data_IF_631679839401
#
_entry.id   IF_631679839401
#
_cell.length_a   1.000
_cell.length_b   1.000
_cell.length_c   1.000
_cell.angle_alpha   90.00
_cell.angle_beta   90.00
_cell.angle_gamma   90.00
#
_symmetry.space_group_name_H-M   'P 1'
#
loop_
_entity.id
_entity.type
_entity.pdbx_description
1 polymer ?
#
# COMPACT_ATOMS: atom_id res chain seq x y z
N UNK A 1 4.30 24.36 0.02
CA UNK A 1 4.58 23.59 -1.37
C UNK A 1 2.99 23.75 -2.10
N UNK A 2 1.90 22.95 -1.63
CA UNK A 2 0.55 22.73 -1.67
C UNK A 2 0.25 23.98 -2.42
N UNK A 3 0.30 25.49 -2.31
CA UNK A 3 0.01 26.05 -2.66
C UNK A 3 0.48 26.98 -3.81
N UNK A 4 2.26 26.19 -3.88
CA UNK A 4 2.89 26.40 -5.03
C UNK A 4 2.31 26.03 -5.75
N UNK A 5 2.19 24.66 -5.91
CA UNK A 5 1.66 23.91 -7.28
C UNK A 5 0.13 24.67 -7.73
N UNK A 6 -0.95 25.48 -7.27
CA UNK A 6 -1.59 26.53 -7.74
C UNK A 6 -1.53 27.60 -8.31
N UNK A 7 -0.46 28.17 -7.96
CA UNK A 7 0.33 29.70 -8.95
C UNK A 7 1.33 28.63 -10.35
N UNK A 8 1.49 27.31 -10.36
CA UNK A 8 3.39 27.21 -11.32
C UNK A 8 2.07 27.60 -12.76
N UNK A 9 3.25 28.17 -13.17
CA UNK A 9 3.20 28.84 -14.71
C UNK A 9 4.15 27.84 -15.95
N UNK A 10 5.13 27.04 -15.07
CA UNK A 10 6.08 26.21 -15.50
C UNK A 10 6.08 24.75 -15.34
N UNK A 11 6.41 23.84 -16.18
CA UNK A 11 6.59 22.94 -15.56
C UNK A 11 7.53 22.34 -14.87
N UNK A 12 8.47 23.00 -14.42
CA UNK A 12 9.24 22.89 -13.69
C UNK A 12 9.25 23.24 -12.17
N UNK A 13 8.69 24.12 -12.10
CA UNK A 13 7.63 24.59 -11.07
C UNK A 13 7.25 23.44 -10.10
N UNK A 14 6.30 22.89 -11.31
CA UNK A 14 5.31 21.52 -10.57
C UNK A 14 6.09 20.63 -10.00
N UNK A 15 7.78 20.54 -10.95
CA UNK A 15 8.33 19.69 -10.52
C UNK A 15 8.93 19.99 -8.88
N UNK A 16 9.67 21.19 -9.19
CA UNK A 16 10.44 21.04 -7.64
C UNK A 16 9.00 21.45 -6.54
N UNK A 17 7.90 22.00 -6.86
CA UNK A 17 6.92 21.85 -5.88
C UNK A 17 6.23 20.39 -5.22
N UNK A 18 6.25 19.46 -6.28
CA UNK A 18 5.84 18.06 -5.97
C UNK A 18 6.98 17.86 -5.67
N UNK A 19 8.70 17.64 -5.30
CA UNK A 19 9.53 17.17 -4.73
C UNK A 19 9.39 17.62 -3.17
N UNK A 20 8.88 18.81 -2.99
CA UNK A 20 8.28 19.29 -1.56
C UNK A 20 7.40 18.74 -0.80
N UNK A 21 6.76 18.42 -1.45
CA UNK A 21 5.27 18.02 -0.96
C UNK A 21 5.86 16.46 -0.58
N UNK A 22 6.46 16.00 -1.71
CA UNK A 22 6.83 14.57 -1.21
C UNK A 22 7.64 14.56 0.23
N UNK A 23 8.18 15.45 0.67
CA UNK A 23 8.78 15.84 2.62
C UNK A 23 7.88 15.38 3.19
N UNK A 24 6.34 15.29 2.96
CA UNK A 24 5.03 15.18 3.76
C UNK A 24 4.84 13.46 3.78
N UNK A 25 5.67 12.64 3.37
CA UNK A 25 5.92 11.60 3.22
C UNK A 25 6.27 10.81 4.58
N UNK A 26 7.78 11.82 4.79
CA UNK A 26 8.73 11.67 5.96
C UNK A 26 7.70 11.55 7.31
N UNK A 27 6.50 12.57 7.37
CA UNK A 27 5.95 12.44 8.40
C UNK A 27 5.60 10.84 8.85
N UNK A 28 5.01 10.51 8.16
CA UNK A 28 4.52 8.80 8.28
C UNK A 28 5.53 8.07 9.23
N UNK A 29 6.36 8.15 9.36
CA UNK A 29 7.36 7.46 9.52
C UNK A 29 7.57 7.78 11.02
N UNK A 30 7.90 9.27 11.10
CA UNK A 30 8.02 10.15 12.36
C UNK A 30 6.91 9.67 13.23
N UNK A 31 5.50 9.79 12.87
CA UNK A 31 4.14 9.64 13.62
C UNK A 31 4.00 8.24 13.75
N UNK A 32 4.56 6.86 13.46
CA UNK A 32 4.54 5.54 13.50
C UNK A 32 5.50 5.43 14.55
N UNK A 33 6.67 6.30 14.95
CA UNK A 33 7.46 5.93 16.25
C UNK A 33 7.46 6.85 17.11
N UNK A 34 6.22 8.16 16.93
CA UNK A 34 5.89 8.49 18.29
C UNK A 34 4.69 7.92 18.59
N UNK A 35 3.73 7.57 17.90
CA UNK A 35 2.69 6.19 18.14
C UNK A 35 3.44 5.02 19.43
N UNK A 36 4.02 4.64 18.59
CA UNK A 36 4.65 3.03 18.97
C UNK A 36 5.42 3.84 20.50
N UNK A 37 5.48 4.99 21.01
CA UNK A 37 6.28 5.46 22.23
C UNK A 37 4.99 5.17 23.15
N UNK A 38 3.51 5.78 22.96
CA UNK A 38 2.72 5.77 23.68
C UNK A 38 1.63 4.77 24.07
N UNK A 39 2.11 3.40 23.00
CA UNK A 39 1.32 2.22 23.60
C UNK A 39 2.31 1.38 24.23
N UNK A 40 1.10 0.36 25.04
CA UNK A 40 1.77 -0.81 25.37
C UNK A 40 2.10 -1.43 24.14
N UNK A 41 2.83 -2.86 23.80
CA UNK A 41 3.29 -3.74 22.85
C UNK A 41 2.23 -4.46 22.33
N UNK A 42 1.16 -4.58 23.07
CA UNK A 42 -0.13 -5.43 22.34
C UNK A 42 -1.19 -4.64 22.23
N UNK A 43 -0.88 -3.31 22.00
CA UNK A 43 -2.05 -2.51 21.59
C UNK A 43 -1.50 -1.72 20.32
N UNK A 44 -0.10 -1.81 20.19
CA UNK A 44 0.70 -0.83 19.62
C UNK A 44 0.71 -0.75 18.03
N UNK A 45 0.19 -2.02 17.57
CA UNK A 45 -0.49 -2.64 16.28
C UNK A 45 -1.66 -1.77 15.65
N UNK A 46 -2.71 -1.72 16.87
CA UNK A 46 -3.69 -0.86 16.66
C UNK A 46 -3.50 0.70 16.24
N UNK A 47 -2.82 1.33 17.14
CA UNK A 47 -2.27 2.92 17.38
C UNK A 47 -1.69 3.11 16.20
N UNK A 48 -0.70 2.34 15.88
CA UNK A 48 -0.28 2.80 14.08
C UNK A 48 -1.00 2.33 13.33
N UNK A 49 -2.09 1.75 13.42
CA UNK A 49 -3.01 1.11 12.23
C UNK A 49 -4.22 2.81 12.37
N UNK A 50 -4.66 3.07 13.32
CA UNK A 50 -5.36 4.39 13.63
C UNK A 50 -4.90 5.58 12.91
N UNK A 51 -2.85 5.25 13.53
CA UNK A 51 -2.77 6.38 13.03
C UNK A 51 -2.54 6.30 11.07
N UNK A 52 -2.56 4.96 10.74
CA UNK A 52 -1.89 4.96 9.29
C UNK A 52 -3.63 5.12 8.50
N UNK A 53 -4.42 4.99 9.51
CA UNK A 53 -5.96 5.51 8.45
C UNK A 53 -5.99 6.80 7.92
N UNK A 54 -5.34 7.35 8.22
CA UNK A 54 -5.16 8.96 7.58
C UNK A 54 -5.05 9.03 6.25
N UNK A 55 -4.75 7.70 5.55
CA UNK A 55 -4.59 7.38 4.29
C UNK A 55 -5.53 7.79 3.38
N UNK A 56 -6.99 7.29 3.95
CA UNK A 56 -8.51 7.55 3.75
C UNK A 56 -8.51 8.97 3.06
N UNK A 57 -7.85 9.76 3.65
CA UNK A 57 -7.19 11.44 2.95
C UNK A 57 -7.38 10.83 1.16
N UNK A 58 -6.25 10.06 1.05
CA UNK A 58 -6.53 10.27 -0.72
C UNK A 58 -7.56 9.70 -1.51
N UNK A 59 -9.13 8.91 -0.83
CA UNK A 59 -9.80 8.80 -1.46
C UNK A 59 -11.18 10.03 -1.29
N UNK A 60 -11.05 10.55 0.08
CA UNK A 60 -11.86 12.04 0.41
C UNK A 60 -11.37 13.20 -0.88
N UNK A 61 -9.51 12.85 -0.81
CA UNK A 61 -9.19 14.12 -2.41
C UNK A 61 -10.18 13.45 -3.74
N UNK A 62 -10.12 12.51 -4.02
CA UNK A 62 -10.55 12.04 -4.65
C UNK A 62 -11.98 12.10 -4.83
N UNK A 63 -12.97 12.46 -4.02
CA UNK A 63 -14.60 12.63 -3.72
C UNK A 63 -14.49 14.46 -3.98
N UNK A 64 -13.71 15.00 -3.24
CA UNK A 64 -14.16 16.60 -3.15
C UNK A 64 -12.95 17.31 -4.52
N UNK A 65 -11.86 16.84 -4.86
CA UNK A 65 -10.99 17.41 -5.91
C UNK A 65 -12.24 17.97 -7.04
N UNK A 66 -12.81 17.16 -8.02
CA UNK A 66 -13.54 17.24 -8.86
C UNK A 66 -14.58 18.06 -9.10
N UNK A 67 -15.10 18.17 -7.66
CA UNK A 67 -16.20 18.70 -7.32
C UNK A 67 -15.67 20.68 -7.07
N UNK A 68 -14.74 20.81 -6.59
CA UNK A 68 -13.51 21.63 -6.69
C UNK A 68 -13.72 22.08 -7.36
N UNK A 69 -13.07 21.07 -8.62
CA UNK A 69 -12.54 21.90 -10.01
C UNK A 69 -13.20 22.25 -10.79
N UNK A 70 -14.83 21.62 -10.87
CA UNK A 70 -15.46 22.12 -11.59
C UNK A 70 -16.44 23.51 -11.17
N UNK A 71 -16.61 23.74 -9.71
CA UNK A 71 -16.75 25.07 -9.52
C UNK A 71 -15.87 26.73 -9.22
N UNK A 72 -14.90 25.86 -9.25
CA UNK A 72 -13.72 27.20 -9.03
C UNK A 72 -12.56 27.05 -10.02
N UNK A 73 -12.29 26.01 -10.81
CA UNK A 73 -11.30 25.81 -11.25
C UNK A 73 -10.34 24.64 -10.65
N UNK A 74 -9.27 24.44 -11.15
CA UNK A 74 -8.40 23.71 -10.89
C UNK A 74 -7.10 23.70 -10.15
N UNK A 75 -6.93 25.16 -10.22
CA UNK A 75 -5.92 26.01 -9.34
C UNK A 75 -6.29 26.03 -7.46
N UNK A 76 -7.85 26.06 -7.33
CA UNK A 76 -8.83 26.56 -6.49
C UNK A 76 -8.08 24.96 -5.34
N UNK A 77 -8.08 23.95 -5.80
CA UNK A 77 -7.69 22.76 -5.28
C UNK A 77 -6.59 22.87 -4.52
N UNK A 78 -5.42 23.07 -4.92
CA UNK A 78 -4.14 23.21 -4.49
C UNK A 78 -4.56 24.47 -2.73
N UNK A 79 -4.80 25.68 -3.35
CA UNK A 79 -5.25 25.84 -2.54
C UNK A 79 -6.16 25.82 -0.99
N UNK A 80 -7.43 25.44 -1.17
CA UNK A 80 -7.98 24.76 -0.47
C UNK A 80 -7.42 23.71 0.55
N UNK A 81 -6.50 22.97 -0.10
CA UNK A 81 -5.92 21.40 0.43
C UNK A 81 -4.59 22.26 1.22
N UNK A 82 -4.28 23.04 0.99
CA UNK A 82 -3.14 24.26 1.38
C UNK A 82 -3.76 24.95 3.05
N UNK A 83 -4.92 25.56 3.07
CA UNK A 83 -5.32 26.07 4.49
C UNK A 83 -5.85 25.05 5.27
N UNK A 84 -6.47 23.81 4.77
CA UNK A 84 -6.59 22.68 5.34
C UNK A 84 -5.00 21.88 6.16
N UNK A 85 -4.70 21.74 5.61
CA UNK A 85 -2.91 21.17 6.14
C UNK A 85 -2.22 22.71 7.00
N UNK A 86 -2.56 23.96 6.61
CA UNK A 86 -2.11 25.23 7.42
C UNK A 86 -3.12 24.63 9.17
N UNK A 87 -4.72 24.83 8.87
CA UNK A 87 -5.11 24.49 10.18
C UNK A 87 -4.82 23.09 11.02
N UNK A 88 -4.49 21.83 9.88
CA UNK A 88 -4.10 20.86 10.61
C UNK A 88 -2.77 20.71 11.33
N UNK A 89 -1.98 21.51 10.98
CA UNK A 89 -0.37 22.02 11.58
C UNK A 89 -0.58 22.66 12.63
N UNK A 90 -1.45 23.75 12.96
CA UNK A 90 -1.54 24.56 13.98
C UNK A 90 -2.03 23.62 14.84
N UNK A 91 -3.55 23.06 14.74
CA UNK A 91 -4.16 21.91 15.52
C UNK A 91 -3.10 21.47 16.24
N UNK A 92 -2.42 20.57 15.24
CA UNK A 92 -1.08 19.50 15.66
C UNK A 92 -0.43 19.99 16.67
N UNK A 93 0.18 21.49 16.30
CA UNK A 93 1.14 22.25 17.29
C UNK A 93 0.52 22.69 18.54
N UNK A 94 -0.79 22.44 18.94
CA UNK A 94 -1.25 23.30 20.03
C UNK A 94 -2.21 22.41 21.08
N UNK A 95 -2.33 21.22 20.38
CA UNK A 95 -2.78 20.03 20.84
C UNK A 95 -2.02 18.85 20.97
N UNK A 96 -0.76 18.96 20.80
CA UNK A 96 0.13 17.72 20.95
C UNK A 96 1.40 17.87 22.14
N UNK A 97 1.73 17.17 22.74
CA UNK A 97 2.81 17.31 23.83
C UNK A 97 3.37 16.49 23.81
N UNK A 98 4.92 16.74 24.04
CA UNK A 98 5.77 16.09 24.06
C UNK A 98 6.25 15.15 25.17
N UNK A 99 6.05 14.34 25.37
CA UNK A 99 6.40 13.31 26.75
C UNK A 99 7.95 13.28 27.43
N UNK A 100 7.88 14.21 28.44
CA UNK A 100 9.56 14.69 29.45
C UNK A 100 10.21 13.17 29.56
N UNK A 101 9.39 12.35 29.92
CA UNK A 101 10.21 11.20 30.51
C UNK A 101 11.13 10.44 29.11
N UNK A 102 10.55 10.51 27.68
CA UNK A 102 10.86 9.62 26.92
C UNK A 102 12.12 10.57 25.92
N UNK A 103 12.52 11.87 26.19
CA UNK A 103 13.42 12.19 25.46
C UNK A 103 14.86 10.99 25.14
N UNK A 104 14.58 10.96 23.73
CA UNK A 104 15.72 10.03 23.24
C UNK A 104 16.94 10.68 22.76
N UNK A 105 17.55 10.61 23.38
CA UNK A 105 19.09 11.76 23.25
C UNK A 105 19.33 10.48 22.42
N UNK A 106 19.10 10.38 20.54
CA UNK A 106 19.67 9.49 19.72
C UNK A 106 20.39 10.57 18.79
N UNK A 107 21.83 10.85 19.57
CA UNK A 107 22.51 11.19 18.61
C UNK A 107 22.91 9.81 17.13
N UNK A 108 22.34 9.20 16.53
CA UNK A 108 22.05 8.45 15.39
C UNK A 108 23.11 9.23 14.49
N UNK A 109 24.17 8.66 13.69
CA UNK A 109 24.43 9.68 12.79
C UNK A 109 23.74 8.38 11.46
N UNK A 110 23.60 9.53 10.41
CA UNK A 110 23.17 8.81 9.41
C UNK A 110 24.00 8.00 8.59
N UNK A 111 25.34 7.57 9.04
CA UNK A 111 25.98 6.43 8.30
C UNK A 111 25.62 5.50 9.40
N UNK A 112 25.33 5.25 10.65
CA UNK A 112 24.50 4.33 11.28
C UNK A 112 23.38 3.90 10.85
N UNK A 113 22.55 4.84 10.70
CA UNK A 113 20.90 4.54 9.64
C UNK A 113 21.16 3.90 8.86
N UNK A 114 22.02 4.07 8.06
CA UNK A 114 22.51 3.21 6.47
C UNK A 114 23.01 2.01 7.23
N UNK A 115 23.26 1.52 7.98
CA UNK A 115 23.82 0.21 8.48
C UNK A 115 22.68 -0.84 8.28
N UNK A 116 21.60 0.06 8.85
CA UNK A 116 20.34 -0.83 8.80
C UNK A 116 19.73 -1.48 7.26
N UNK A 117 20.45 -1.20 6.18
CA UNK A 117 20.57 -1.70 4.90
C UNK A 117 21.24 -3.01 4.57
N UNK A 118 22.26 -3.57 5.49
CA UNK A 118 23.20 -4.35 5.76
C UNK A 118 21.98 -5.57 6.00
N UNK A 119 20.96 -5.60 7.46
CA UNK A 119 20.74 -6.55 7.40
C UNK A 119 19.70 -7.35 6.25
N UNK A 120 19.64 -8.24 5.59
CA UNK A 120 18.59 -8.86 5.12
C UNK A 120 17.48 -9.11 5.29
N UNK A 121 16.54 -9.15 6.62
CA UNK A 121 15.86 -8.80 7.04
C UNK A 121 14.84 -7.53 6.42
N UNK A 122 15.51 -6.48 6.75
CA UNK A 122 14.93 -5.21 6.33
C UNK A 122 14.65 -4.78 4.88
N UNK A 123 15.27 -5.58 4.24
CA UNK A 123 14.86 -5.96 2.40
C UNK A 123 13.49 -6.69 2.55
N UNK A 124 14.07 -7.58 3.11
CA UNK A 124 12.15 -8.59 3.46
C UNK A 124 11.08 -7.80 3.54
N UNK A 125 11.14 -6.84 5.11
CA UNK A 125 9.66 -6.22 5.02
C UNK A 125 9.90 -4.76 4.20
N UNK A 126 10.83 -4.45 3.85
CA UNK A 126 10.77 -3.45 2.27
C UNK A 126 9.89 -3.94 1.33
N UNK A 127 10.39 -5.28 0.50
CA UNK A 127 9.32 -6.09 0.13
C UNK A 127 7.75 -6.27 -0.13
N UNK A 128 8.00 -6.59 1.22
CA UNK A 128 6.41 -6.65 1.94
C UNK A 128 5.20 -5.11 2.01
N UNK A 129 6.04 -4.11 2.11
CA UNK A 129 5.65 -2.66 2.05
C UNK A 129 5.68 -2.51 1.01
N UNK A 130 6.67 -2.80 -0.43
CA UNK A 130 6.64 -1.77 -1.54
C UNK A 130 5.01 -2.59 -2.11
N UNK A 131 4.73 -3.61 -1.90
CA UNK A 131 3.10 -4.39 -2.18
C UNK A 131 2.15 -3.45 -1.25
N UNK A 132 1.83 -3.80 -0.17
CA UNK A 132 0.85 -3.62 0.67
C UNK A 132 0.41 -2.38 0.44
N UNK A 133 1.84 -1.28 0.20
CA UNK A 133 1.57 0.08 0.30
C UNK A 133 1.82 0.98 -0.88
N UNK A 134 3.24 0.79 -1.81
CA UNK A 134 3.54 1.01 -2.90
C UNK A 134 2.27 -0.08 -4.12
N UNK A 135 2.18 -1.22 -4.16
CA UNK A 135 1.09 -1.72 -4.84
C UNK A 135 -0.39 -0.98 -4.62
N UNK A 136 -0.87 -0.69 -3.71
CA UNK A 136 -2.16 -0.23 -2.99
C UNK A 136 -2.09 1.14 -3.74
N UNK A 137 -1.22 2.20 -3.72
CA UNK A 137 -0.93 3.31 -3.92
C UNK A 137 -1.13 3.21 -5.89
N UNK A 138 -0.47 2.20 -6.43
CA UNK A 138 -0.27 2.37 -7.70
C UNK A 138 -1.79 1.79 -8.62
N UNK A 139 -2.56 0.99 -7.30
CA UNK A 139 -3.62 0.51 -8.34
C UNK A 139 -4.77 1.69 -7.97
N UNK A 140 -4.69 2.65 -6.89
CA UNK A 140 -5.67 3.50 -6.34
C UNK A 140 -5.14 5.04 -7.33
N UNK A 141 -3.71 5.12 -8.09
CA UNK A 141 -3.94 5.93 -9.27
C UNK A 141 -4.14 5.07 -10.53
N UNK A 142 -4.18 4.13 -10.92
CA UNK A 142 -4.66 3.19 -12.35
C UNK A 142 -6.39 2.93 -12.27
N UNK A 143 -6.55 2.50 -11.47
CA UNK A 143 -8.08 1.61 -11.11
C UNK A 143 -9.44 2.88 -12.02
N UNK A 144 -9.20 4.34 -11.81
CA UNK A 144 -10.36 5.27 -12.25
C UNK A 144 -10.14 4.94 -14.20
N UNK A 145 -8.97 4.95 -14.46
CA UNK A 145 -8.36 5.23 -15.49
C UNK A 145 -8.90 3.75 -16.49
N UNK A 146 -8.64 2.41 -15.83
CA UNK A 146 -9.20 0.86 -16.08
C UNK A 146 -10.87 1.17 -16.05
N UNK A 147 -11.48 1.38 -15.12
CA UNK A 147 -12.78 1.59 -15.82
C UNK A 147 -13.55 2.25 -16.67
N UNK A 148 -12.98 3.44 -16.38
CA UNK A 148 -13.05 4.37 -17.73
C UNK A 148 -12.76 3.17 -19.34
N UNK A 149 -11.47 2.58 -19.46
CA UNK A 149 -10.79 2.56 -20.67
C UNK A 149 -12.16 1.04 -20.99
N UNK A 150 -12.21 -0.20 -20.12
CA UNK A 150 -12.17 -1.79 -19.83
C UNK A 150 -13.57 -1.69 -19.75
N UNK A 151 -14.53 -0.61 -18.91
CA UNK A 151 -15.99 -1.34 -18.85
C UNK A 151 -16.89 0.01 -19.15
N UNK A 152 -15.98 1.40 -20.37
CA UNK A 152 -16.85 2.30 -21.07
C UNK A 152 -17.76 3.18 -19.92
N UNK A 153 -17.20 3.20 -18.34
CA UNK A 153 -17.81 4.07 -17.46
C UNK A 153 -17.79 5.25 -17.78
N UNK A 154 -18.60 6.36 -17.39
CA UNK A 154 -18.04 7.58 -17.69
C UNK A 154 -17.04 7.82 -16.55
N UNK A 155 -16.83 8.64 -16.92
CA UNK A 155 -15.57 9.44 -15.14
C UNK A 155 -16.17 9.60 -13.60
N UNK A 156 -17.18 9.93 -13.19
CA UNK A 156 -17.84 10.26 -12.55
C UNK A 156 -17.98 8.31 -11.62
N UNK A 157 -18.75 7.66 -12.62
CA UNK A 157 -19.08 6.15 -12.13
C UNK A 157 -17.77 5.28 -11.53
N UNK A 158 -16.63 5.87 -12.79
CA UNK A 158 -15.29 5.17 -12.66
C UNK A 158 -14.57 5.78 -11.49
N UNK A 159 -14.48 6.86 -10.72
CA UNK A 159 -14.30 7.64 -9.86
C UNK A 159 -14.85 6.94 -8.81
N UNK A 160 -16.19 6.74 -8.36
CA UNK A 160 -16.67 6.04 -7.72
C UNK A 160 -16.36 4.24 -7.02
N UNK A 161 -16.33 3.88 -8.32
CA UNK A 161 -15.83 2.36 -8.13
C UNK A 161 -14.53 2.22 -7.88
N UNK A 162 -13.49 3.20 -8.39
CA UNK A 162 -11.91 2.93 -7.90
C UNK A 162 -12.29 3.19 -6.24
N UNK A 163 -12.98 4.03 -5.76
CA UNK A 163 -13.24 4.34 -4.15
C UNK A 163 -13.42 3.20 -3.38
N UNK A 164 -14.26 2.92 -3.75
CA UNK A 164 -14.58 1.16 -3.46
C UNK A 164 -13.38 0.68 -3.11
N UNK A 165 -12.33 0.67 -3.78
CA UNK A 165 -11.23 -0.25 -3.58
C UNK A 165 -10.27 0.57 -2.49
N UNK A 166 -10.43 2.13 -3.12
CA UNK A 166 -9.38 2.84 -1.96
C UNK A 166 -9.89 3.16 -0.49
N UNK A 167 -11.04 3.42 -0.05
CA UNK A 167 -11.40 4.11 0.86
C UNK A 167 -11.07 2.37 2.12
N UNK A 168 -11.84 1.53 1.83
CA UNK A 168 -11.19 0.10 2.79
C UNK A 168 -9.90 0.24 3.03
N UNK A 169 -9.16 0.18 1.73
CA UNK A 169 -7.88 0.25 1.54
C UNK A 169 -7.15 1.33 2.96
N UNK A 170 -7.94 2.10 3.19
CA UNK A 170 -7.54 3.19 3.84
C UNK A 170 -7.97 3.09 5.66
N UNK A 171 -9.01 3.16 5.57
CA UNK A 171 -9.90 2.95 6.52
C UNK A 171 -9.76 2.27 7.67
N UNK A 172 -9.67 0.90 6.76
CA UNK A 172 -10.07 -0.38 8.02
C UNK A 172 -8.44 -0.97 8.32
N UNK A 173 -7.25 0.03 7.77
CA UNK A 173 -5.75 -0.13 8.41
C UNK A 173 -6.03 0.02 10.04
N UNK A 174 -6.62 0.51 10.45
CA UNK A 174 -6.71 0.59 12.30
C UNK A 174 -7.28 -1.51 12.88
N UNK A 175 -8.11 -1.78 11.59
CA UNK A 175 -8.35 -3.79 12.17
C UNK A 175 -7.36 -3.96 11.77
N UNK A 176 -6.13 -3.85 10.71
CA UNK A 176 -5.09 -4.60 10.55
C UNK A 176 -4.63 -4.75 11.79
N UNK A 177 -3.95 -3.26 12.27
CA UNK A 177 -3.10 -3.41 13.59
C UNK A 177 -3.81 -4.53 14.66
N UNK A 178 -5.51 -4.35 15.01
CA UNK A 178 -5.97 -5.02 15.98
C UNK A 178 -5.80 -6.44 15.39
N UNK A 179 -5.44 -7.14 14.08
CA UNK A 179 -5.74 -8.37 13.90
C UNK A 179 -3.93 -8.77 14.19
N UNK A 180 -3.55 -7.90 13.64
CA UNK A 180 -1.59 -7.97 14.01
C UNK A 180 -1.08 -8.31 15.49
N UNK A 181 -2.02 -7.24 16.28
CA UNK A 181 -1.79 -7.86 17.79
C UNK A 181 -2.29 -8.77 18.64
N UNK A 182 -3.57 -9.05 18.06
CA UNK A 182 -4.03 -10.42 18.47
C UNK A 182 -3.46 -11.96 17.85
N UNK A 183 -3.31 -11.58 16.71
CA UNK A 183 -2.59 -13.32 15.62
C UNK A 183 -1.51 -13.16 15.57
N UNK A 184 -1.09 -11.91 15.77
CA UNK A 184 0.99 -11.87 15.20
C UNK A 184 0.96 -11.29 14.23
N UNK A 185 2.07 -10.13 13.59
CA UNK A 185 2.22 -9.65 12.31
C UNK A 185 2.10 -10.65 11.71
N UNK A 186 3.55 -12.00 11.73
CA UNK A 186 3.75 -12.29 10.43
C UNK A 186 2.65 -13.50 10.01
N UNK A 187 1.80 -14.04 10.91
CA UNK A 187 0.55 -14.65 10.24
C UNK A 187 -0.05 -13.99 9.63
N UNK A 188 -0.13 -12.39 9.62
CA UNK A 188 -1.25 -11.95 9.23
C UNK A 188 -1.03 -10.98 8.37
N UNK A 189 0.62 -10.75 7.87
CA UNK A 189 1.11 -10.54 6.50
C UNK A 189 0.59 -11.61 5.84
N UNK A 190 1.14 -12.85 6.44
CA UNK A 190 1.25 -14.29 5.27
C UNK A 190 -0.36 -14.49 4.81
N UNK A 191 -1.09 -14.32 5.62
CA UNK A 191 -3.01 -14.47 4.84
C UNK A 191 -2.86 -13.63 4.22
N UNK A 192 -2.85 -12.19 4.82
CA UNK A 192 -2.89 -10.80 3.21
C UNK A 192 -2.35 -11.42 1.97
N UNK A 193 -0.84 -11.42 1.69
CA UNK A 193 -0.22 -11.94 0.78
C UNK A 193 -0.93 -12.57 -0.37
N UNK A 194 -1.49 -13.50 0.38
CA UNK A 194 -2.31 -15.16 0.05
C UNK A 194 -3.80 -14.70 -0.43
N UNK A 195 -4.23 -13.96 0.32
CA UNK A 195 -5.93 -13.28 -0.43
C UNK A 195 -5.25 -12.19 -1.26
N UNK A 196 -4.03 -11.76 -1.53
CA UNK A 196 -4.04 -10.35 -2.46
C UNK A 196 -3.65 -11.27 -4.22
N UNK A 197 -2.57 -12.23 -3.58
CA UNK A 197 -2.34 -13.66 -4.91
C UNK A 197 -3.02 -13.79 -5.34
N UNK A 198 -4.67 -14.77 -4.81
CA UNK A 198 -5.63 -15.30 -5.29
C UNK A 198 -6.48 -14.34 -5.99
N UNK A 199 -6.70 -12.77 -5.59
CA UNK A 199 -7.29 -11.94 -6.16
C UNK A 199 -6.64 -11.19 -7.75
N UNK A 200 -5.40 -11.27 -7.46
CA UNK A 200 -4.99 -10.87 -8.32
C UNK A 200 -4.59 -11.31 -9.18
N UNK A 201 -4.70 -13.10 -9.15
CA UNK A 201 -4.53 -13.84 -10.15
C UNK A 201 -6.00 -14.11 -10.78
N UNK A 202 -7.15 -13.92 -10.33
CA UNK A 202 -8.05 -13.96 -10.95
C UNK A 202 -8.79 -12.51 -11.90
N UNK A 203 -8.00 -11.15 -11.14
CA UNK A 203 -8.11 -10.16 -11.87
C UNK A 203 -6.99 -9.94 -13.52
N UNK A 204 -5.76 -10.78 -13.21
CA UNK A 204 -5.18 -10.89 -14.31
C UNK A 204 -5.49 -11.36 -15.55
N UNK A 205 -6.59 -12.23 -15.13
CA UNK A 205 -7.03 -12.77 -16.25
C UNK A 205 -7.95 -11.68 -17.57
N UNK A 206 -7.54 -11.57 -18.67
CA UNK A 206 -7.70 -10.38 -20.24
C UNK A 206 -9.23 -11.06 -20.61
N UNK A 207 -9.76 -9.66 -21.33
CA UNK A 207 -11.35 -9.65 -21.80
C UNK A 207 -10.89 -10.93 -22.86
N UNK A 208 -10.87 -12.34 -23.10
CA UNK A 208 -10.75 -13.58 -24.20
C UNK A 208 -11.90 -13.74 -24.91
N UNK A 209 -11.98 -13.92 -26.14
CA UNK A 209 -12.81 -14.50 -26.89
C UNK A 209 -11.90 -15.89 -27.78
N UNK A 210 -12.54 -16.79 -27.43
CA UNK A 210 -12.62 -17.89 -28.30
C UNK A 210 -13.56 -18.53 -29.05
N UNK A 211 -12.83 -19.29 -29.98
CA UNK A 211 -13.97 -19.91 -30.70
C UNK A 211 -13.53 -21.77 -30.93
N UNK A 212 -14.44 -22.40 -30.41
CA UNK A 212 -14.14 -23.99 -30.59
C UNK A 212 -15.47 -24.25 -31.67
N UNK A 213 -14.57 -25.36 -32.34
CA UNK A 213 -15.14 -25.99 -33.61
C UNK A 213 -16.02 -27.13 -33.27
N UNK A 214 -17.47 -27.11 -33.11
CA UNK A 214 -18.02 -27.86 -32.66
C UNK A 214 -18.38 -29.00 -33.56
N UNK A 215 -19.37 -29.99 -32.98
CA UNK A 215 -20.17 -30.65 -34.41
C UNK A 215 -21.14 -30.21 -35.48
N UNK A 216 -21.93 -29.12 -34.73
CA UNK A 216 -22.52 -27.82 -35.08
C UNK A 216 -22.53 -26.76 -35.53
N UNK A 217 -20.84 -26.92 -35.85
CA UNK A 217 -20.34 -25.71 -36.62
C UNK A 217 -19.59 -24.79 -34.89
N UNK A 218 -18.75 -23.71 -35.41
CA UNK A 218 -18.18 -23.16 -35.02
C UNK A 218 -19.19 -21.90 -33.81
N UNK A 219 -18.71 -22.38 -32.30
CA UNK A 219 -18.98 -21.41 -31.50
C UNK A 219 -18.30 -20.50 -30.40
N UNK A 220 -18.82 -19.58 -30.41
CA UNK A 220 -17.55 -18.05 -29.78
C UNK A 220 -18.21 -17.93 -28.58
N UNK A 221 -16.67 -18.41 -27.30
CA UNK A 221 -17.02 -18.13 -26.14
C UNK A 221 -16.57 -17.00 -25.98
N UNK A 222 -17.47 -16.24 -24.61
CA UNK A 222 -16.58 -14.86 -24.21
C UNK A 222 -16.50 -14.88 -22.71
N UNK A 223 -15.19 -14.77 -22.42
CA UNK A 223 -14.75 -14.71 -20.78
C UNK A 223 -14.15 -13.43 -20.32
N UNK A 224 -14.98 -12.91 -19.60
CA UNK A 224 -14.49 -11.21 -19.25
C UNK A 224 -14.74 -11.54 -17.31
N UNK A 225 -14.26 -10.95 -16.97
CA UNK A 225 -14.84 -10.49 -15.29
C UNK A 225 -16.06 -9.08 -15.60
N UNK A 226 -17.11 -9.55 -15.03
CA UNK A 226 -18.32 -8.68 -15.11
C UNK A 226 -17.86 -7.52 -14.04
N UNK A 227 -18.44 -6.08 -13.70
CA UNK A 227 -17.55 -5.18 -13.35
C UNK A 227 -17.95 -5.24 -12.11
N UNK A 228 -18.98 -5.97 -11.18
CA UNK A 228 -19.33 -6.31 -10.29
C UNK A 228 -18.79 -7.12 -9.38
N UNK A 229 -18.01 -8.17 -10.04
CA UNK A 229 -17.15 -9.16 -9.66
C UNK A 229 -15.39 -8.71 -9.62
N UNK A 230 -15.22 -7.92 -10.23
CA UNK A 230 -13.95 -7.09 -10.81
C UNK A 230 -14.22 -5.98 -9.60
N UNK A 231 -15.29 -5.10 -9.30
CA UNK A 231 -15.38 -4.62 -7.97
C UNK A 231 -15.71 -5.19 -7.01
N UNK A 232 -15.81 -5.77 -6.58
CA UNK A 232 -15.50 -7.13 -5.50
C UNK A 232 -14.18 -7.62 -4.87
N UNK A 233 -13.60 -8.24 -5.90
CA UNK A 233 -12.24 -8.34 -6.09
C UNK A 233 -11.58 -7.25 -5.64
N UNK A 234 -11.94 -6.29 -6.13
CA UNK A 234 -10.35 -4.78 -6.05
C UNK A 234 -10.83 -4.30 -4.59
N UNK A 235 -11.98 -4.48 -4.00
CA UNK A 235 -12.00 -4.24 -2.57
C UNK A 235 -11.51 -5.19 -1.69
N UNK A 236 -11.55 -6.49 -1.97
CA UNK A 236 -11.11 -7.33 -1.06
C UNK A 236 -10.16 -7.36 -1.07
N UNK A 237 -8.94 -6.76 -2.21
CA UNK A 237 -8.08 -6.85 -2.34
C UNK A 237 -7.14 -5.15 -1.33
N UNK A 238 -8.24 -4.13 -1.68
CA UNK A 238 -8.02 -2.99 -0.78
C UNK A 238 -8.02 -3.17 0.52
N UNK A 239 -9.21 -3.67 1.15
CA UNK A 239 -9.05 -4.61 2.52
C UNK A 239 -7.79 -5.46 3.02
N UNK A 240 -7.63 -6.54 2.00
CA UNK A 240 -6.21 -6.98 2.11
C UNK A 240 -4.98 -6.42 2.81
N UNK A 241 -4.81 -5.38 1.32
CA UNK A 241 -3.94 -4.58 1.77
C UNK A 241 -3.93 -3.17 2.72
N UNK A 242 -5.14 -2.74 3.29
CA UNK A 242 -4.83 -2.39 4.42
C UNK A 242 -5.06 -2.77 5.56
N UNK A 243 -5.12 -4.38 5.70
CA UNK A 243 -4.83 -5.16 7.16
C UNK A 243 -3.13 -5.15 6.70
N UNK A 244 -2.21 -5.80 5.76
CA UNK A 244 -1.29 -5.73 5.39
C UNK A 244 -0.06 -4.29 5.58
N UNK A 245 -0.63 -3.14 5.28
CA UNK A 245 0.05 -2.02 5.71
C UNK A 245 -0.15 -1.58 7.64
N UNK A 246 -1.00 -2.19 7.89
CA UNK A 246 -0.89 -2.16 9.34
C UNK A 246 -0.12 -3.35 9.94
N UNK A 247 0.04 -4.51 9.42
CA UNK A 247 0.53 -5.55 9.89
C UNK A 247 2.36 -5.54 9.35
N UNK A 248 2.64 -4.88 8.73
CA UNK A 248 4.47 -4.79 8.48
C UNK A 248 4.74 -3.58 9.21
N UNK A 249 3.89 -2.70 9.57
CA UNK A 249 4.30 -1.43 10.53
C UNK A 249 5.00 -2.75 12.02
N UNK A 250 3.74 -3.35 12.27
CA UNK A 250 3.60 -3.98 13.81
C UNK A 250 4.51 -4.96 13.53
N UNK A 251 5.21 -5.60 12.78
CA UNK A 251 6.19 -6.73 12.39
C UNK A 251 7.56 -5.79 12.94
N UNK A 252 7.65 -4.43 12.24
CA UNK A 252 8.95 -3.25 12.61
C UNK A 252 8.91 -3.55 13.83
N UNK A 253 7.39 -3.14 14.55
CA UNK A 253 7.97 -2.29 16.34
C UNK A 253 7.92 -4.11 16.61
N UNK A 254 7.77 -5.17 16.56
CA UNK A 254 8.23 -6.45 17.11
C UNK A 254 9.63 -6.78 17.42
N UNK A 255 10.34 -6.83 15.91
CA UNK A 255 11.43 -7.17 15.62
C UNK A 255 12.30 -5.75 15.56
N UNK A 256 12.04 -4.73 15.44
CA UNK A 256 13.36 -3.43 15.77
C UNK A 256 12.41 -2.85 16.64
N UNK A 257 12.49 -3.24 17.92
CA UNK A 257 11.74 -2.04 18.98
C UNK A 257 12.57 -0.64 18.76
N UNK A 258 14.36 -1.02 18.92
CA UNK A 258 15.16 0.22 19.47
C UNK A 258 15.05 1.17 18.44
N UNK A 259 15.63 0.87 17.16
CA UNK A 259 15.25 1.50 15.79
C UNK A 259 14.19 2.16 14.93
N UNK A 260 12.71 1.47 15.67
CA UNK A 260 11.42 1.39 14.86
C UNK A 260 11.74 2.31 13.86
N UNK A 261 11.71 3.82 14.07
CA UNK A 261 11.84 4.73 13.11
C UNK A 261 12.94 4.94 12.28
N UNK A 262 14.49 4.15 12.55
CA UNK A 262 14.74 4.44 10.97
C UNK A 262 14.71 3.44 10.05
N UNK A 263 14.09 2.15 10.67
CA UNK A 263 13.37 0.89 9.83
C UNK A 263 11.97 1.47 9.45
N UNK A 264 11.29 1.63 9.80
CA UNK A 264 10.01 2.67 8.97
C UNK A 264 10.17 3.50 8.49
N UNK A 265 11.20 4.22 8.42
CA UNK A 265 11.82 5.37 7.33
C UNK A 265 12.25 4.92 6.32
N UNK A 266 12.92 3.85 6.18
CA UNK A 266 13.65 2.36 5.37
C UNK A 266 12.46 1.97 4.69
N UNK A 267 11.71 1.39 5.24
CA UNK A 267 10.95 0.92 4.63
C UNK A 267 9.76 1.44 4.29
N UNK A 268 9.38 2.80 4.86
CA UNK A 268 8.40 3.74 4.10
C UNK A 268 9.08 4.39 2.33
N UNK A 269 10.12 4.35 2.19
CA UNK A 269 10.91 4.96 1.23
C UNK A 269 10.56 3.71 0.27
N UNK A 270 10.98 2.34 0.38
CA UNK A 270 10.31 1.29 -0.55
C UNK A 270 8.88 1.51 -0.61
N UNK A 271 8.17 1.15 -0.17
CA UNK A 271 6.65 1.68 0.00
C UNK A 271 6.70 2.86 -1.43
N UNK A 272 7.06 3.73 -1.09
CA UNK A 272 7.38 4.72 -1.88
C UNK A 272 7.52 4.93 -3.33
N UNK A 273 8.79 4.05 -3.20
CA UNK A 273 9.37 3.72 -4.94
C UNK A 273 8.49 2.76 -5.01
N UNK A 274 7.81 1.83 -4.46
CA UNK A 274 6.48 0.75 -5.63
C UNK A 274 5.30 1.63 -5.54
N UNK A 275 5.17 2.82 -5.18
CA UNK A 275 3.90 3.41 -5.48
C UNK A 275 4.05 4.18 -6.65
N UNK A 276 5.64 4.64 -6.71
CA UNK A 276 6.11 4.93 -7.97
C UNK A 276 6.56 4.80 -9.19
N UNK A 277 7.34 3.57 -9.28
CA UNK A 277 7.85 2.68 -10.27
C UNK A 277 6.39 1.95 -10.16
N UNK A 278 5.56 0.83 -10.30
CA UNK A 278 4.59 0.28 -10.68
C UNK A 278 3.60 1.05 -11.39
N UNK A 279 3.36 2.44 -11.39
CA UNK A 279 2.21 2.94 -12.31
C UNK A 279 3.17 3.10 -13.23
N UNK A 280 4.18 3.25 -13.82
CA UNK A 280 5.06 3.50 -14.65
C UNK A 280 5.19 2.11 -15.34
N UNK A 281 5.75 1.20 -14.68
CA UNK A 281 5.39 -0.52 -15.54
C UNK A 281 4.20 -1.03 -15.97
N UNK A 282 2.98 -0.46 -15.09
CA UNK A 282 1.74 -0.69 -15.48
C UNK A 282 1.49 0.25 -17.11
N UNK A 283 1.92 1.15 -17.02
CA UNK A 283 1.69 1.93 -18.58
C UNK A 283 2.57 1.11 -19.58
N UNK A 284 3.94 1.26 -19.37
CA UNK A 284 4.78 0.38 -20.26
C UNK A 284 4.18 -1.31 -20.78
N UNK A 285 3.73 -1.92 -19.74
CA UNK A 285 3.29 -3.28 -19.76
C UNK A 285 2.03 -3.10 -20.92
N UNK A 286 1.14 -2.00 -20.43
CA UNK A 286 -0.05 -1.99 -21.61
C UNK A 286 0.46 -1.49 -22.41
N UNK A 287 1.59 -0.35 -22.90
CA UNK A 287 1.79 -0.49 -24.26
C UNK A 287 3.42 -0.98 -24.81
N UNK A 288 3.28 -2.31 -24.21
CA UNK A 288 4.15 -3.35 -25.01
C UNK A 288 2.83 -4.48 -25.15
N UNK A 289 1.81 -5.06 -24.79
CA UNK A 289 1.02 -6.10 -24.75
C UNK A 289 -0.02 -5.68 -25.38
N UNK A 290 -0.65 -4.37 -25.27
CA UNK A 290 -1.88 -4.21 -25.37
C UNK A 290 -3.28 -4.47 -25.04
N UNK A 291 -2.69 -5.34 -23.55
CA UNK A 291 -3.85 -5.98 -22.47
C UNK A 291 -3.67 -5.08 -21.21
N UNK A 292 -4.95 -4.49 -20.84
CA UNK A 292 -5.21 -3.61 -19.72
C UNK A 292 -5.16 -4.62 -18.38
N UNK A 293 -5.08 -5.32 -18.13
CA UNK A 293 -4.87 -6.64 -16.98
C UNK A 293 -3.67 -6.81 -16.63
N UNK A 294 -2.56 -6.89 -17.95
CA UNK A 294 -1.12 -6.90 -17.26
C UNK A 294 -0.70 -5.94 -16.14
N UNK A 295 -1.14 -4.70 -15.84
CA UNK A 295 -1.05 -4.61 -14.58
C UNK A 295 -1.06 -5.29 -13.29
N UNK A 296 -1.95 -6.57 -13.33
CA UNK A 296 -2.47 -7.35 -12.12
C UNK A 296 -1.58 -8.41 -12.78
N UNK A 297 -0.89 -8.60 -13.56
CA UNK A 297 -0.13 -9.69 -14.01
C UNK A 297 1.10 -9.56 -13.42
N UNK A 298 1.54 -8.30 -13.26
CA UNK A 298 2.72 -7.32 -12.92
C UNK A 298 2.52 -7.90 -11.30
N UNK A 299 1.63 -6.93 -10.64
CA UNK A 299 1.19 -7.13 -8.94
C UNK A 299 0.69 -8.86 -8.80
N UNK A 300 0.30 -9.84 -9.26
CA UNK A 300 0.48 -11.05 -9.11
C UNK A 300 1.89 -11.79 -9.16
N UNK A 301 2.63 -11.65 -10.06
CA UNK A 301 3.77 -11.73 -9.96
C UNK A 301 4.95 -11.60 -8.67
N UNK A 302 4.85 -10.02 -8.91
CA UNK A 302 5.29 -9.49 -7.46
C UNK A 302 5.07 -10.03 -6.03
N UNK A 303 3.65 -10.39 -5.43
CA UNK A 303 2.82 -10.95 -4.46
C UNK A 303 3.73 -12.49 -4.55
N UNK A 304 3.69 -13.04 -6.29
CA UNK A 304 4.39 -14.63 -5.66
C UNK A 304 5.68 -14.08 -5.43
N UNK A 305 6.54 -13.41 -5.69
CA UNK A 305 8.08 -13.27 -5.35
C UNK A 305 7.67 -13.23 -4.02
N UNK A 306 7.17 -12.63 -2.69
CA UNK A 306 6.97 -12.06 -1.50
C UNK A 306 6.65 -13.73 -0.67
N UNK A 307 5.09 -14.07 -1.43
CA UNK A 307 5.08 -15.42 -1.14
C UNK A 307 6.20 -16.61 -0.94
N UNK A 308 7.01 -16.70 -1.66
CA UNK A 308 8.10 -17.74 -1.71
C UNK A 308 9.36 -17.12 -0.95
N UNK A 309 9.49 -15.58 -0.84
CA UNK A 309 10.00 -15.16 0.19
C UNK A 309 10.30 -15.45 1.40
N UNK A 310 8.90 -14.88 1.67
CA UNK A 310 8.47 -15.12 2.95
C UNK A 310 8.46 -16.94 4.00
N UNK A 311 7.79 -17.50 2.73
CA UNK A 311 8.14 -19.13 3.13
C UNK A 311 9.33 -19.65 2.82
N UNK A 312 10.31 -19.33 2.56
CA UNK A 312 11.75 -19.87 2.70
C UNK A 312 12.24 -19.35 4.29
N UNK A 313 11.98 -17.65 4.41
CA UNK A 313 13.09 -17.01 5.77
C UNK A 313 11.86 -17.61 6.65
N UNK A 314 10.76 -17.84 6.62
CA UNK A 314 10.22 -17.46 7.66
C UNK A 314 8.96 -18.99 7.94
N UNK A 315 8.26 -19.28 6.93
CA UNK A 315 7.22 -20.86 7.61
C UNK A 315 7.49 -21.69 7.40
N UNK A 316 8.86 -21.88 6.69
CA UNK A 316 9.51 -23.44 6.88
C UNK A 316 10.15 -23.66 8.31
N UNK A 317 10.99 -22.51 8.43
CA UNK A 317 11.51 -23.03 9.46
C UNK A 317 11.11 -22.85 11.14
N UNK A 318 9.74 -22.40 11.23
CA UNK A 318 9.04 -22.14 11.75
C UNK A 318 7.86 -24.07 12.05
N UNK A 319 7.72 -24.27 10.77
CA UNK A 319 7.01 -25.79 10.31
C UNK A 319 8.27 -26.53 10.76
N UNK A 320 9.72 -26.38 10.70
CA UNK A 320 10.51 -27.20 10.61
C UNK A 320 10.77 -27.52 12.53
N UNK A 321 10.67 -26.50 13.11
CA UNK A 321 10.94 -26.16 14.71
C UNK A 321 9.33 -26.97 15.20
N UNK A 322 8.12 -27.31 14.55
CA UNK A 322 6.44 -27.65 14.88
C UNK A 322 6.90 -28.88 14.64
N UNK A 323 7.64 -29.61 13.99
CA UNK A 323 8.12 -31.20 13.80
C UNK A 323 7.12 -31.54 12.48
N UNK A 324 6.34 -30.14 11.69
CA UNK A 324 5.43 -30.50 10.53
C UNK A 324 5.76 -30.66 9.18
N UNK A 325 7.68 -30.15 9.09
CA UNK A 325 8.06 -30.34 7.95
C UNK A 325 9.11 -31.91 7.81
N UNK A 326 8.77 -32.28 6.38
CA UNK A 326 9.69 -33.44 6.10
C UNK A 326 11.41 -33.09 6.79
N UNK A 327 11.44 -31.89 7.13
CA UNK A 327 12.79 -32.11 7.15
C UNK A 327 13.60 -32.11 8.83
N UNK A 328 12.30 -31.87 9.38
CA UNK A 328 12.46 -32.23 11.23
C UNK A 328 12.05 -33.66 11.19
N UNK A 329 11.49 -34.50 10.14
CA UNK A 329 12.00 -36.00 10.55
C UNK A 329 13.67 -36.77 10.19
N UNK A 330 14.13 -36.08 9.17
CA UNK A 330 15.69 -36.67 9.11
C UNK A 330 16.91 -35.82 10.05
N UNK A 331 16.34 -34.94 10.67
CA UNK A 331 17.27 -34.50 11.94
C UNK A 331 17.23 -35.34 13.04
N UNK A 332 16.15 -36.00 13.41
CA UNK A 332 16.02 -36.99 14.35
C UNK A 332 16.89 -38.36 14.00
N UNK A 333 17.16 -38.66 13.12
CA UNK A 333 17.93 -39.61 12.47
C UNK A 333 19.38 -40.15 12.29
N UNK A 334 20.17 -38.80 12.95
CA UNK A 334 21.39 -38.58 13.03
C UNK A 334 21.57 -38.20 14.81
#
# INVERSE_FOLDING_TARGET
PIYLIGNATQYWQLLVAGLFVGVAGGSFSVGIAYCARWFEKQNQGFAMGVFGAGNAGAALTKLLAPSIVVAYGWTMVPTVFSVMMLVTALAFFFLTYSDPAHKVESHVTIGQQLTALKDPNVWKICQYYSIVFGGYVALALWMTKYYVQEYSFDLKTAAFLAACFSLPGGVLRALGGWFSDKFGAHKVTWWVLWVCWICLFILSYPQTEFTIKTVSGPQTYHIYLNEYVFTALMFTVGVAMAVGKASVFKYISDEYPKNIGVISGIVGLAGGMGGFLLPIMFGALVDLTGVRSSCFMLMYGVVWVSLIWMYWTEVRDADVMRGKHPLAAADNLE
#
